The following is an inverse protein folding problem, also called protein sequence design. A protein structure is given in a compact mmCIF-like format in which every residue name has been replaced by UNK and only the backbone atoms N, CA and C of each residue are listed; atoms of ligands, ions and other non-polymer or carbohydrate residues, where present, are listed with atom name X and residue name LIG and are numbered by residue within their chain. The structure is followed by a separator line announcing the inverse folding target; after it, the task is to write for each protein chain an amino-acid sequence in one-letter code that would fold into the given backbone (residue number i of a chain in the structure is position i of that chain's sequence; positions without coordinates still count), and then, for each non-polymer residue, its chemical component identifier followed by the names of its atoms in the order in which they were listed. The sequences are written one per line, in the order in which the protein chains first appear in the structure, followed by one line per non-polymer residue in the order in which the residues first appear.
data_IF_520489501867
#
_entry.id   IF_520489501867
#
_cell.length_a   1.000
_cell.length_b   1.000
_cell.length_c   1.000
_cell.angle_alpha   90.00
_cell.angle_beta   90.00
_cell.angle_gamma   90.00
#
_symmetry.space_group_name_H-M   'P 1'
#
loop_
_entity.id
_entity.type
_entity.pdbx_description
1 polymer ?
#
# COMPACT_ATOMS: atom_id res chain seq x y z
N UNK A 1 5.09 -20.96 1.06
CA UNK A 1 5.99 -19.79 1.93
C UNK A 1 6.11 -18.54 1.24
N UNK A 2 5.35 -17.57 2.51
CA UNK A 2 5.21 -16.68 2.04
C UNK A 2 6.39 -15.73 2.28
N UNK A 3 6.56 -15.10 0.61
CA UNK A 3 7.79 -14.30 0.51
C UNK A 3 7.65 -12.90 0.64
N UNK A 4 8.32 -11.62 0.83
CA UNK A 4 8.18 -10.73 1.34
C UNK A 4 9.52 -9.83 -0.28
N UNK A 5 9.01 -8.91 -1.47
CA UNK A 5 9.71 -8.70 -2.34
C UNK A 5 9.65 -7.30 -2.60
N UNK A 6 10.47 -6.48 -2.52
CA UNK A 6 10.09 -4.83 -3.26
C UNK A 6 10.66 -4.79 -5.01
N UNK A 7 9.43 -4.89 -5.74
CA UNK A 7 9.49 -4.59 -7.27
C UNK A 7 8.63 -3.41 -7.40
N UNK A 8 8.69 -2.73 -9.07
CA UNK A 8 8.41 -1.94 -9.69
C UNK A 8 7.20 -2.71 -10.84
N UNK A 9 6.41 -2.62 -10.57
CA UNK A 9 4.93 -3.42 -11.47
C UNK A 9 4.30 -2.32 -12.27
N UNK A 10 4.76 -2.52 -14.06
CA UNK A 10 4.63 -1.91 -14.90
C UNK A 10 2.77 -1.35 -15.11
N UNK A 11 2.50 -2.41 -14.83
CA UNK A 11 0.85 -2.44 -14.71
C UNK A 11 0.40 -1.53 -13.80
N UNK A 12 1.06 -1.75 -11.97
CA UNK A 12 0.92 -0.61 -11.46
C UNK A 12 0.90 0.84 -12.07
N UNK A 13 2.09 0.80 -12.59
CA UNK A 13 2.83 2.38 -13.08
C UNK A 13 1.66 2.79 -13.74
N UNK A 14 1.25 2.16 -14.77
CA UNK A 14 0.29 2.68 -15.82
C UNK A 14 -1.06 2.77 -15.09
N UNK A 15 -1.89 2.16 -14.27
CA UNK A 15 -3.00 2.69 -13.25
C UNK A 15 -3.01 4.01 -12.67
N UNK A 16 -1.37 4.54 -12.02
CA UNK A 16 -1.21 5.33 -11.38
C UNK A 16 -0.95 6.29 -12.65
N UNK A 17 -0.78 5.90 -13.46
CA UNK A 17 -0.35 6.94 -14.54
C UNK A 17 -2.11 7.60 -15.39
N UNK A 18 -2.63 6.77 -15.28
CA UNK A 18 -4.10 7.19 -15.58
C UNK A 18 -5.06 7.90 -14.59
N UNK A 19 -4.63 7.41 -12.99
CA UNK A 19 -5.46 8.10 -12.68
C UNK A 19 -4.59 9.81 -12.33
N UNK A 20 -3.49 9.68 -12.76
CA UNK A 20 -3.03 11.52 -12.48
C UNK A 20 -3.35 11.79 -13.64
N UNK A 21 -4.18 11.39 -14.90
CA UNK A 21 -4.77 12.27 -16.65
C UNK A 21 -6.28 12.25 -15.22
N UNK A 22 -6.99 11.65 -14.25
CA UNK A 22 -8.04 11.89 -14.11
C UNK A 22 -8.43 12.76 -13.14
N UNK A 23 -9.74 12.49 -12.79
CA UNK A 23 -10.07 13.65 -11.72
C UNK A 23 -9.45 13.60 -9.97
N UNK A 24 -9.02 12.12 -10.23
CA UNK A 24 -8.09 11.59 -8.91
C UNK A 24 -7.51 13.20 -8.18
N UNK A 25 -6.46 12.79 -8.54
CA UNK A 25 -5.24 14.09 -8.02
C UNK A 25 -5.97 15.23 -7.45
N UNK A 26 -7.51 16.12 -8.14
CA UNK A 26 -8.09 16.80 -7.32
C UNK A 26 -8.70 16.28 -6.06
N UNK A 27 -9.26 14.90 -6.61
CA UNK A 27 -10.57 14.71 -5.23
C UNK A 27 -9.51 14.43 -4.23
N UNK A 28 -8.31 14.09 -4.50
CA UNK A 28 -7.10 13.86 -3.34
C UNK A 28 -6.93 14.81 -2.94
N UNK A 29 -6.53 16.08 -3.48
CA UNK A 29 -6.10 17.45 -2.82
C UNK A 29 -7.08 18.01 -2.12
N UNK A 30 -8.77 17.41 -2.15
CA UNK A 30 -9.43 18.16 -1.65
C UNK A 30 -9.73 17.65 -0.20
N UNK A 31 -9.30 16.29 -0.15
CA UNK A 31 -9.50 15.38 0.92
C UNK A 31 -8.55 15.55 2.11
N UNK A 32 -7.26 15.91 1.53
CA UNK A 32 -5.91 16.23 2.67
C UNK A 32 -5.73 17.14 1.47
N UNK A 33 -5.03 18.41 1.82
CA UNK A 33 -3.84 19.25 0.78
C UNK A 33 -2.22 18.91 1.24
N UNK A 34 -1.85 18.49 0.39
CA UNK A 34 -0.49 18.23 0.65
C UNK A 34 0.59 18.67 -0.61
N UNK A 35 1.52 18.49 -0.18
CA UNK A 35 2.63 18.91 -1.06
C UNK A 35 3.42 17.65 -2.31
N UNK A 36 2.66 17.63 -3.25
CA UNK A 36 2.83 16.53 -4.63
C UNK A 36 4.22 16.16 -4.86
N UNK A 37 4.48 15.39 -5.00
CA UNK A 37 6.16 14.37 -5.51
C UNK A 37 6.32 15.18 -7.11
N UNK A 38 7.68 15.88 -6.90
CA UNK A 38 7.72 15.92 -8.04
C UNK A 38 7.99 15.17 -9.49
N UNK A 39 8.14 14.18 -9.39
CA UNK A 39 7.19 12.87 -10.03
C UNK A 39 6.34 12.92 -10.43
N UNK A 40 5.12 13.15 -9.87
CA UNK A 40 4.32 13.08 -9.97
C UNK A 40 3.09 14.08 -10.66
N UNK A 41 3.95 15.82 -10.54
CA UNK A 41 3.71 16.81 -11.70
C UNK A 41 4.22 16.58 -12.48
N UNK A 42 5.19 15.48 -12.91
CA UNK A 42 6.04 15.64 -14.29
C UNK A 42 5.11 14.12 -14.77
N UNK A 43 4.87 13.33 -14.24
CA UNK A 43 3.72 12.26 -15.32
C UNK A 43 2.02 13.22 -15.89
N UNK A 44 1.62 14.02 -14.33
CA UNK A 44 1.13 14.50 -14.98
C UNK A 44 0.70 15.54 -16.03
N UNK A 45 1.93 15.90 -15.45
CA UNK A 45 1.92 17.03 -17.15
C UNK A 45 2.00 16.37 -18.47
N UNK A 46 2.79 15.19 -18.40
CA UNK A 46 2.34 14.55 -19.23
C UNK A 46 1.25 13.56 -20.09
N UNK A 47 0.72 13.04 -19.38
CA UNK A 47 -0.76 12.61 -19.41
C UNK A 47 -2.16 13.64 -19.45
N UNK A 48 -1.96 14.82 -18.89
CA UNK A 48 -3.18 15.55 -19.19
C UNK A 48 -3.37 16.07 -20.28
N UNK A 49 -2.95 15.81 -21.67
CA UNK A 49 -4.14 15.82 -22.67
C UNK A 49 -4.62 14.48 -23.00
N UNK A 50 -4.62 13.57 -22.36
CA UNK A 50 -5.64 12.75 -22.50
C UNK A 50 -6.70 12.55 -21.28
N UNK A 51 -6.41 13.53 -20.50
CA UNK A 51 -8.21 13.41 -19.71
C UNK A 51 -9.37 12.98 -20.10
N UNK A 52 -9.48 13.47 -21.56
CA UNK A 52 -10.97 12.43 -22.07
C UNK A 52 -10.38 11.25 -23.10
N UNK A 53 -9.21 10.40 -22.61
CA UNK A 53 -9.21 8.66 -23.24
C UNK A 53 -9.99 7.62 -22.29
N UNK A 54 -10.56 6.34 -23.26
CA UNK A 54 -11.44 5.46 -22.35
C UNK A 54 -10.72 5.00 -21.31
N UNK A 55 -9.95 4.95 -20.99
CA UNK A 55 -9.40 4.62 -19.78
C UNK A 55 -9.32 5.54 -18.47
N UNK A 56 -9.01 7.04 -18.91
CA UNK A 56 -9.19 7.75 -18.02
C UNK A 56 -10.76 8.06 -17.35
N UNK A 57 -11.68 8.03 -18.82
CA UNK A 57 -13.16 8.52 -18.62
C UNK A 57 -13.92 6.95 -17.74
N UNK A 58 -13.29 6.25 -18.05
CA UNK A 58 -13.53 4.72 -17.24
C UNK A 58 -13.20 4.63 -15.53
N UNK A 59 -11.80 5.29 -15.74
CA UNK A 59 -11.65 5.31 -14.21
C UNK A 59 -12.37 6.41 -13.39
N UNK A 60 -12.53 7.50 -14.44
CA UNK A 60 -13.83 8.40 -13.55
C UNK A 60 -15.13 7.73 -12.79
N UNK A 61 -15.51 6.63 -13.76
CA UNK A 61 -17.00 6.56 -14.37
C UNK A 61 -17.26 5.98 -12.78
N UNK A 62 -15.54 4.93 -13.07
CA UNK A 62 -15.87 3.88 -11.76
C UNK A 62 -15.76 4.29 -10.34
N UNK A 63 -15.02 5.22 -10.28
CA UNK A 63 -14.72 6.05 -8.92
C UNK A 63 -16.00 6.48 -8.65
N UNK A 64 -16.49 7.39 -9.29
CA UNK A 64 -17.98 7.76 -9.13
C UNK A 64 -18.49 6.86 -8.56
N UNK A 65 -18.91 5.95 -9.12
CA UNK A 65 -19.94 4.80 -8.84
C UNK A 65 -19.68 3.89 -7.75
N UNK A 66 -18.67 3.99 -6.98
CA UNK A 66 -18.27 3.76 -5.63
C UNK A 66 -16.81 2.37 -6.27
N UNK A 67 -16.35 2.65 -6.97
CA UNK A 67 -15.50 1.19 -7.32
C UNK A 67 -14.23 1.65 -6.48
N UNK A 68 -13.43 0.82 -5.34
CA UNK A 68 -12.59 0.90 -5.09
C UNK A 68 -11.14 1.24 -5.77
N UNK A 69 -10.35 1.43 -4.97
CA UNK A 69 -8.73 1.70 -6.25
C UNK A 69 -8.28 0.51 -5.81
N UNK A 70 -8.42 -0.16 -4.89
CA UNK A 70 -7.85 -1.88 -4.47
C UNK A 70 -8.30 -2.48 -5.83
N UNK A 71 -9.82 -2.50 -6.24
CA UNK A 71 -10.18 -3.28 -7.57
C UNK A 71 -9.84 -2.51 -8.85
N UNK A 72 -9.67 -1.33 -8.93
CA UNK A 72 -8.82 -0.97 -10.22
C UNK A 72 -7.31 -1.56 -10.54
N UNK A 73 -6.64 -1.26 -9.23
CA UNK A 73 -5.17 -1.68 -9.53
C UNK A 73 -5.53 -3.50 -9.42
N UNK A 74 -6.13 -4.53 -8.40
CA UNK A 74 -6.27 -5.51 -8.96
C UNK A 74 -6.92 -5.76 -10.14
N UNK A 75 -7.16 -5.67 -10.82
CA UNK A 75 -8.20 -5.81 -12.09
C UNK A 75 -7.19 -5.70 -13.20
N UNK A 76 -6.10 -4.88 -12.90
CA UNK A 76 -5.00 -4.85 -13.58
C UNK A 76 -3.82 -5.38 -13.21
N UNK A 77 -3.86 -5.69 -12.12
CA UNK A 77 -2.23 -6.95 -11.61
C UNK A 77 -2.92 -8.29 -12.10
N UNK A 78 -3.89 -8.52 -12.49
CA UNK A 78 -4.64 -9.82 -13.13
C UNK A 78 -4.55 -10.07 -14.51
N UNK A 79 -3.89 -8.57 -15.31
CA UNK A 79 -3.96 -9.06 -16.55
C UNK A 79 -2.34 -9.49 -16.88
N UNK A 80 -2.23 -9.60 -18.41
CA UNK A 80 -0.32 -9.39 -19.14
C UNK A 80 -0.10 -7.94 -19.24
N UNK A 81 1.22 -7.65 -19.06
CA UNK A 81 2.07 -6.49 -19.81
C UNK A 81 2.41 -6.91 -20.97
N UNK A 82 2.20 -6.24 -22.22
CA UNK A 82 1.93 -4.93 -22.22
C UNK A 82 0.43 -4.76 -22.63
N UNK A 83 -0.31 -6.23 -23.03
CA UNK A 83 -1.66 -5.79 -23.66
C UNK A 83 -2.86 -6.21 -22.98
N UNK A 84 -2.69 -6.20 -21.81
CA UNK A 84 -4.05 -6.18 -20.64
C UNK A 84 -5.02 -7.27 -20.70
N UNK A 85 -4.25 -8.66 -21.61
CA UNK A 85 -5.00 -9.53 -21.15
C UNK A 85 -5.48 -10.08 -20.49
N UNK A 86 -6.69 -10.19 -19.44
CA UNK A 86 -6.69 -11.14 -18.57
C UNK A 86 -6.53 -12.02 -18.28
N UNK A 87 -5.38 -12.89 -16.91
CA UNK A 87 -4.86 -14.25 -17.15
C UNK A 87 -5.83 -14.89 -15.73
N UNK A 88 -6.54 -13.74 -14.99
CA UNK A 88 -7.16 -14.31 -14.00
C UNK A 88 -8.37 -13.90 -13.76
N UNK A 89 -9.59 -14.33 -13.24
CA UNK A 89 -10.90 -13.39 -12.81
C UNK A 89 -10.88 -12.48 -12.34
N UNK A 90 -11.48 -11.33 -13.18
CA UNK A 90 -11.48 -10.24 -12.68
C UNK A 90 -11.63 -9.80 -11.63
N UNK A 91 -11.82 -8.59 -10.64
CA UNK A 91 -12.99 -8.44 -9.63
C UNK A 91 -14.08 -8.33 -10.14
N UNK A 92 -15.19 -8.75 -9.33
CA UNK A 92 -16.68 -8.67 -9.99
C UNK A 92 -17.12 -7.05 -10.00
N UNK A 93 -16.65 -6.03 -10.23
CA UNK A 93 -17.21 -4.67 -10.59
C UNK A 93 -17.56 -4.13 -11.84
N UNK A 94 -18.79 -2.94 -12.16
CA UNK A 94 -19.32 -2.84 -13.35
C UNK A 94 -18.07 -2.33 -13.78
N UNK A 95 -18.34 -3.01 -15.50
CA UNK A 95 -17.55 -2.31 -16.21
C UNK A 95 -16.29 -3.08 -16.78
N UNK A 96 -15.62 -3.09 -15.13
CA UNK A 96 -14.05 -3.60 -15.16
C UNK A 96 -13.20 -4.00 -16.00
N UNK A 97 -13.71 -4.96 -17.02
CA UNK A 97 -13.02 -5.98 -18.45
C UNK A 97 -13.56 -4.98 -19.13
N UNK A 98 -14.11 -3.72 -19.25
CA UNK A 98 -14.11 -2.86 -20.72
C UNK A 98 -12.81 -1.96 -20.51
N UNK A 99 -12.94 -1.10 -19.16
CA UNK A 99 -12.10 -0.48 -18.60
C UNK A 99 -10.93 -1.14 -18.96
N UNK A 100 -10.05 -2.21 -18.40
CA UNK A 100 -9.12 -2.89 -18.61
C UNK A 100 -8.09 -3.10 -19.98
N UNK A 101 -9.17 -2.87 -21.36
CA UNK A 101 -9.22 -3.56 -22.05
C UNK A 101 -8.51 -2.12 -23.24
N UNK A 102 -9.31 -0.95 -22.16
CA UNK A 102 -8.37 0.50 -23.21
C UNK A 102 -7.13 0.81 -22.42
N UNK A 103 -6.58 -0.37 -21.61
CA UNK A 103 -5.33 0.31 -20.83
C UNK A 103 -3.65 0.43 -21.85
N UNK A 104 -3.77 -0.45 -22.89
CA UNK A 104 -2.84 -0.93 -23.86
C UNK A 104 -2.76 0.52 -24.58
N UNK A 105 -4.01 0.77 -24.91
CA UNK A 105 -4.39 2.02 -26.10
C UNK A 105 -4.13 3.14 -25.18
N UNK A 106 -4.26 3.15 -23.76
CA UNK A 106 -3.44 4.09 -23.02
C UNK A 106 -2.09 4.79 -23.14
N UNK A 107 -1.27 3.36 -22.72
CA UNK A 107 -0.38 3.16 -22.60
C UNK A 107 0.79 3.76 -23.86
N UNK A 108 0.75 3.11 -25.12
CA UNK A 108 0.36 3.38 -26.46
C UNK A 108 0.51 5.01 -26.28
N UNK A 109 -0.58 5.64 -26.61
CA UNK A 109 -0.53 6.98 -26.94
C UNK A 109 0.06 7.70 -26.05
N UNK A 110 0.05 7.49 -24.87
CA UNK A 110 0.81 8.73 -24.26
C UNK A 110 2.61 8.35 -24.44
N UNK A 111 2.71 6.96 -24.85
CA UNK A 111 4.25 6.71 -24.74
C UNK A 111 4.70 6.17 -23.44
N UNK A 112 3.92 6.60 -22.10
CA UNK A 112 4.93 6.87 -21.14
C UNK A 112 5.53 5.69 -20.49
N UNK A 113 5.47 4.72 -20.97
CA UNK A 113 6.04 3.31 -20.90
C UNK A 113 7.51 3.55 -21.87
N UNK A 114 7.03 3.98 -23.15
CA UNK A 114 8.68 3.55 -23.70
C UNK A 114 9.56 4.84 -24.16
N UNK A 115 8.65 6.16 -23.61
CA UNK A 115 9.37 7.14 -23.59
C UNK A 115 9.64 8.11 -22.40
N UNK A 116 8.82 7.85 -21.15
CA UNK A 116 9.07 8.69 -19.87
C UNK A 116 9.83 7.62 -18.90
N UNK A 117 8.76 7.25 -18.78
CA UNK A 117 9.81 5.73 -17.57
C UNK A 117 11.27 5.36 -17.63
N UNK A 118 11.47 5.32 -19.00
CA UNK A 118 13.14 5.49 -18.88
C UNK A 118 14.33 6.39 -18.77
N UNK A 119 13.42 7.30 -19.20
CA UNK A 119 13.92 8.50 -18.53
C UNK A 119 14.24 9.04 -17.12
N UNK A 120 12.78 8.01 -16.19
CA UNK A 120 13.01 8.72 -14.95
C UNK A 120 13.20 7.55 -14.09
N UNK A 121 13.67 6.46 -14.54
CA UNK A 121 14.49 5.05 -13.75
C UNK A 121 15.24 5.02 -12.70
N UNK A 122 16.05 5.99 -13.24
CA UNK A 122 16.95 6.73 -11.77
C UNK A 122 16.09 6.76 -10.12
N UNK A 123 15.18 7.68 -10.31
CA UNK A 123 14.52 7.90 -9.43
C UNK A 123 13.17 6.99 -8.86
N UNK A 124 12.57 6.29 -9.66
CA UNK A 124 12.22 4.60 -8.95
C UNK A 124 13.40 3.70 -8.70
N UNK A 125 13.98 3.57 -9.02
CA UNK A 125 15.27 2.86 -8.05
C UNK A 125 15.65 3.41 -7.39
N UNK A 126 15.27 4.80 -6.80
CA UNK A 126 15.99 4.79 -5.67
C UNK A 126 15.14 4.82 -4.19
N UNK A 127 13.53 5.09 -4.94
CA UNK A 127 13.01 4.61 -4.40
C UNK A 127 12.39 3.43 -3.92
N UNK A 128 12.76 2.50 -5.14
CA UNK A 128 13.25 0.44 -4.12
C UNK A 128 14.10 1.09 -3.50
N UNK A 129 15.45 0.99 -3.78
CA UNK A 129 16.70 1.02 -3.08
C UNK A 129 16.68 1.16 -1.78
N UNK A 130 15.72 2.12 -1.19
CA UNK A 130 15.29 2.76 -0.03
C UNK A 130 14.07 2.03 0.73
N UNK A 131 13.30 1.02 0.41
CA UNK A 131 12.39 -0.13 0.77
C UNK A 131 13.52 -1.09 0.69
N UNK A 132 14.19 -1.70 -0.15
CA UNK A 132 14.98 -2.83 -0.05
C UNK A 132 16.08 -2.68 1.21
N UNK A 133 16.55 -0.99 1.59
CA UNK A 133 17.59 -0.96 2.70
C UNK A 133 16.54 -1.30 4.02
N UNK A 134 15.08 -0.61 3.93
CA UNK A 134 14.40 -0.65 5.21
C UNK A 134 13.79 -2.12 5.57
N UNK A 135 13.46 -2.59 4.63
CA UNK A 135 13.65 -4.44 4.81
C UNK A 135 14.61 -5.07 5.04
N UNK A 136 15.65 -4.76 4.53
CA UNK A 136 16.88 -5.53 4.56
C UNK A 136 17.19 -6.09 6.41
N UNK A 137 17.08 -5.10 7.17
CA UNK A 137 17.08 -5.00 8.65
C UNK A 137 16.35 -6.20 9.59
N UNK A 138 15.45 -6.84 8.87
CA UNK A 138 14.34 -7.79 9.24
C UNK A 138 13.51 -8.22 8.70
N UNK A 139 12.98 -9.80 9.08
CA UNK A 139 11.70 -10.50 8.47
C UNK A 139 10.75 -9.97 9.02
N UNK A 140 9.79 -8.75 7.91
CA UNK A 140 8.54 -8.75 8.34
C UNK A 140 7.32 -9.45 8.28
N UNK A 141 7.58 -10.88 7.31
CA UNK A 141 6.74 -12.05 7.44
C UNK A 141 7.13 -12.64 8.65
N UNK A 142 8.32 -12.95 8.94
CA UNK A 142 8.84 -13.74 10.39
C UNK A 142 7.76 -12.95 11.36
N UNK A 143 7.73 -11.67 11.57
CA UNK A 143 7.59 -10.95 12.77
C UNK A 143 5.96 -10.82 12.41
N UNK A 144 5.36 -10.92 11.69
CA UNK A 144 3.85 -10.66 11.37
C UNK A 144 3.18 -12.45 12.03
N UNK A 145 4.21 -13.43 11.45
CA UNK A 145 4.11 -14.81 11.84
C UNK A 145 3.84 -15.42 13.27
N UNK A 146 4.50 -14.39 14.12
CA UNK A 146 4.49 -14.44 15.66
C UNK A 146 3.19 -13.94 16.05
N UNK A 147 1.92 -13.15 15.54
CA UNK A 147 1.36 -13.02 16.00
C UNK A 147 0.06 -13.70 15.98
N UNK A 148 -0.04 -14.98 14.87
CA UNK A 148 -0.75 -15.84 14.55
C UNK A 148 -0.42 -16.54 12.89
N UNK A 149 -1.59 -17.42 12.73
CA UNK A 149 -0.97 -17.96 11.45
C UNK A 149 -1.00 -17.33 10.38
N UNK A 150 -0.07 -17.13 9.64
CA UNK A 150 0.20 -16.32 8.72
C UNK A 150 -0.62 -17.24 6.97
N UNK A 151 -1.14 -16.39 6.21
CA UNK A 151 -1.78 -17.31 5.34
C UNK A 151 -0.47 -16.95 3.98
N UNK A 152 -0.42 -18.08 3.42
CA UNK A 152 0.81 -18.64 2.51
C UNK A 152 0.53 -17.46 0.78
N UNK A 153 0.97 -16.37 1.27
CA UNK A 153 0.78 -15.57 0.08
C UNK A 153 2.17 -14.77 0.12
N UNK A 154 2.56 -14.71 -1.56
CA UNK A 154 3.38 -13.23 -2.04
C UNK A 154 3.17 -12.46 -1.64
N UNK A 155 4.28 -11.31 -1.35
CA UNK A 155 3.70 -9.94 -0.99
C UNK A 155 4.76 -9.54 -1.80
N UNK A 156 4.08 -8.55 -2.83
CA UNK A 156 5.09 -7.44 -3.29
C UNK A 156 5.15 -5.94 -2.75
N UNK A 157 6.22 -5.51 -2.39
CA UNK A 157 5.90 -3.68 -2.19
C UNK A 157 6.38 -2.78 -3.07
N UNK A 158 5.39 -2.06 -3.85
CA UNK A 158 6.04 -1.15 -4.41
C UNK A 158 6.07 0.19 -4.18
N UNK A 159 7.08 1.22 -4.43
CA UNK A 159 7.15 2.64 -4.41
C UNK A 159 6.19 3.31 -4.87
N UNK A 160 5.29 3.93 -4.65
CA UNK A 160 4.22 4.98 -5.45
C UNK A 160 4.92 5.84 -5.41
N UNK A 161 5.30 7.15 -6.10
CA UNK A 161 5.77 8.17 -6.38
C UNK A 161 4.45 9.12 -7.14
N UNK A 162 3.98 8.72 -7.89
CA UNK A 162 2.42 9.41 -8.20
C UNK A 162 1.15 8.94 -7.58
N UNK A 163 -0.06 8.90 -7.91
CA UNK A 163 -1.31 8.64 -7.61
C UNK A 163 -1.67 7.40 -7.41
N UNK A 164 -2.02 7.23 -6.69
CA UNK A 164 -2.91 7.82 -5.06
C UNK A 164 -1.43 8.08 -4.35
N UNK A 165 -1.46 9.15 -3.79
CA UNK A 165 -0.23 9.59 -2.37
C UNK A 165 -0.72 10.25 -1.58
N UNK A 166 -2.40 9.79 -0.73
CA UNK A 166 -2.80 9.73 0.26
C UNK A 166 -2.10 8.58 1.55
N UNK A 167 -3.13 7.50 0.80
CA UNK A 167 -2.83 6.19 1.67
C UNK A 167 -3.02 5.11 0.49
N UNK A 168 -1.78 3.85 0.90
CA UNK A 168 -1.58 2.65 -0.07
C UNK A 168 -2.57 1.96 -0.26
N UNK A 169 -2.57 1.15 -1.08
CA UNK A 169 -3.22 0.48 -1.93
C UNK A 169 -3.01 -0.86 -1.96
N UNK A 170 -3.65 -1.75 -1.14
CA UNK A 170 -3.62 -3.37 -1.75
C UNK A 170 -3.89 -3.69 -2.94
N UNK A 171 -3.51 -4.02 -3.57
CA UNK A 171 -4.14 -5.18 -5.20
C UNK A 171 -3.66 -6.46 -4.87
N UNK A 172 -4.80 -7.26 -5.34
CA UNK A 172 -4.79 -8.75 -4.88
C UNK A 172 -5.09 -9.69 -6.11
N UNK A 173 -4.27 -10.80 -6.71
CA UNK A 173 -4.48 -11.92 -7.29
C UNK A 173 -4.40 -13.05 -6.65
N UNK A 174 -4.20 -14.16 -7.79
CA UNK A 174 -4.56 -15.51 -6.73
C UNK A 174 -3.22 -16.12 -6.44
N UNK A 175 -3.20 -16.05 -4.66
CA UNK A 175 -2.07 -16.18 -4.29
C UNK A 175 -0.97 -15.28 -3.73
N UNK A 176 -1.39 -13.99 -4.17
CA UNK A 176 -0.41 -12.72 -4.18
C UNK A 176 -0.83 -11.32 -4.12
N UNK A 177 -0.61 -10.66 -3.24
CA UNK A 177 -0.70 -9.33 -2.61
C UNK A 177 0.31 -8.04 -3.41
N UNK A 178 0.08 -7.24 -3.65
CA UNK A 178 1.16 -6.06 -3.97
C UNK A 178 0.66 -4.96 -3.37
N UNK A 179 1.50 -4.07 -2.83
CA UNK A 179 1.11 -3.29 -1.94
C UNK A 179 2.28 -2.01 -2.33
N UNK A 180 1.40 -1.23 -2.94
CA UNK A 180 1.59 0.33 -3.68
C UNK A 180 1.70 1.31 -2.55
N UNK A 181 2.90 1.80 -1.90
CA UNK A 181 3.02 2.37 -0.98
C UNK A 181 3.46 4.07 -1.50
N UNK A 182 2.99 5.00 -1.24
CA UNK A 182 3.42 6.42 -1.20
C UNK A 182 4.21 6.61 0.09
N UNK A 183 5.24 7.75 -0.46
CA UNK A 183 6.10 8.14 0.39
C UNK A 183 5.54 8.67 1.39
N UNK A 184 6.57 8.64 2.76
CA UNK A 184 5.79 9.53 3.94
C UNK A 184 5.69 11.20 3.97
N UNK A 185 4.68 11.44 3.97
CA UNK A 185 4.42 13.14 3.71
C UNK A 185 5.23 14.06 4.49
N UNK A 186 5.65 15.05 3.73
CA UNK A 186 6.49 15.76 4.63
C UNK A 186 5.75 17.28 5.02
N UNK A 187 6.11 17.88 5.98
CA UNK A 187 5.37 19.06 7.16
C UNK A 187 5.72 20.55 5.66
N UNK A 188 4.61 21.14 5.87
CA UNK A 188 4.46 22.51 4.80
C UNK A 188 4.61 22.10 3.50
N UNK A 189 5.14 23.02 2.84
CA UNK A 189 5.36 23.04 1.33
C UNK A 189 6.23 21.96 0.48
N UNK A 190 7.31 21.31 1.62
CA UNK A 190 7.89 20.58 1.12
C UNK A 190 7.17 19.28 0.07
N UNK A 191 8.38 18.78 -0.74
CA UNK A 191 7.85 17.45 -1.07
C UNK A 191 7.82 16.29 -0.17
N UNK A 192 7.11 15.10 -0.44
CA UNK A 192 7.17 14.33 0.30
C UNK A 192 8.44 13.22 0.55
N UNK A 193 8.67 13.03 1.67
CA UNK A 193 10.11 12.25 2.18
C UNK A 193 10.54 11.24 1.29
N UNK A 194 11.76 11.12 1.15
CA UNK A 194 12.60 9.93 0.55
C UNK A 194 11.96 8.54 1.77
N UNK A 195 11.85 7.50 1.29
CA UNK A 195 11.20 6.40 2.48
C UNK A 195 12.24 5.95 3.23
N UNK A 196 13.44 6.27 2.88
CA UNK A 196 14.86 6.33 4.35
C UNK A 196 14.87 7.32 5.46
N UNK A 197 14.55 8.51 5.37
CA UNK A 197 14.50 9.39 5.94
C UNK A 197 13.02 9.05 6.87
N UNK A 198 12.03 8.36 7.04
CA UNK A 198 11.32 7.81 7.79
C UNK A 198 10.77 6.35 8.39
N UNK A 199 11.71 5.45 8.52
CA UNK A 199 11.67 4.29 8.04
C UNK A 199 10.52 3.29 9.32
N UNK A 200 10.67 3.80 10.55
CA UNK A 200 9.41 3.66 11.30
C UNK A 200 7.90 3.93 10.49
N UNK A 201 7.90 4.96 10.23
CA UNK A 201 6.44 5.32 9.50
C UNK A 201 6.04 4.05 8.56
N UNK A 202 7.63 3.92 7.45
CA UNK A 202 7.52 3.03 6.44
C UNK A 202 6.90 1.27 7.06
N UNK A 203 7.70 0.54 8.09
CA UNK A 203 6.96 -0.31 8.46
C UNK A 203 6.23 -0.30 9.26
N UNK A 204 5.64 0.82 9.95
CA UNK A 204 3.92 0.60 10.35
C UNK A 204 3.02 0.83 9.45
N UNK A 205 3.27 1.48 8.87
CA UNK A 205 2.13 1.70 7.28
C UNK A 205 2.09 0.29 6.66
N UNK A 206 3.18 -0.77 6.50
CA UNK A 206 3.14 -1.50 5.57
C UNK A 206 2.54 -2.68 6.43
N UNK A 207 3.07 -2.88 7.67
CA UNK A 207 2.20 -3.84 8.85
C UNK A 207 0.87 -3.44 8.55
N UNK A 208 0.19 -2.09 9.03
CA UNK A 208 -1.06 -1.77 8.85
C UNK A 208 -2.05 -2.08 7.81
N UNK A 209 -1.39 -2.35 6.76
CA UNK A 209 -2.00 -2.68 5.21
C UNK A 209 -1.97 -4.10 4.86
N UNK A 210 -0.91 -4.89 5.24
CA UNK A 210 -1.02 -5.93 4.78
C UNK A 210 -1.71 -7.34 6.52
N UNK A 211 -1.66 -6.80 7.48
CA UNK A 211 -2.40 -7.51 8.79
C UNK A 211 -3.72 -8.06 8.55
N UNK A 212 -4.88 -7.38 7.55
CA UNK A 212 -6.08 -7.30 7.64
C UNK A 212 -6.04 -9.18 6.24
N UNK A 213 -4.66 -8.68 5.17
CA UNK A 213 -4.92 -10.13 3.79
C UNK A 213 -4.03 -11.39 4.26
N UNK A 214 -2.94 -11.17 5.62
CA UNK A 214 -1.94 -12.25 5.84
C UNK A 214 -2.48 -13.15 7.40
N UNK A 215 -3.32 -12.16 8.19
CA UNK A 215 -3.76 -12.94 9.41
C UNK A 215 -5.53 -12.79 9.32
N UNK A 216 -5.90 -13.04 8.27
CA UNK A 216 -7.46 -12.79 8.95
C UNK A 216 -7.94 -13.55 9.70
N UNK A 217 -7.90 -14.76 9.80
CA UNK A 217 -8.15 -15.42 11.05
C UNK A 217 -7.90 -14.45 12.60
N UNK A 218 -7.21 -13.66 12.84
CA UNK A 218 -6.90 -12.69 13.56
C UNK A 218 -7.72 -11.74 13.80
N UNK A 219 -8.51 -11.49 12.22
CA UNK A 219 -9.31 -10.30 12.52
C UNK A 219 -11.00 -10.61 12.17
N UNK A 220 -11.17 -12.02 11.82
CA UNK A 220 -12.49 -12.47 11.29
C UNK A 220 -13.46 -12.57 12.44
N UNK A 221 -13.44 -12.70 13.80
CA UNK A 221 -13.46 -13.20 14.99
C UNK A 221 -13.89 -11.50 15.82
N UNK A 222 -13.45 -10.52 15.03
CA UNK A 222 -13.26 -9.21 15.99
C UNK A 222 -14.28 -8.07 15.46
N UNK A 223 -14.95 -7.37 15.81
CA UNK A 223 -15.57 -5.84 15.87
C UNK A 223 -14.72 -4.96 15.36
N UNK A 224 -15.02 -4.05 14.70
CA UNK A 224 -14.17 -2.81 14.10
C UNK A 224 -13.12 -2.09 14.86
N UNK A 225 -13.54 -1.83 15.85
CA UNK A 225 -12.56 -1.75 17.27
C UNK A 225 -11.00 -2.51 17.47
N UNK A 226 -11.77 -3.42 17.78
CA UNK A 226 -11.19 -4.76 17.93
C UNK A 226 -9.89 -4.92 16.83
N UNK A 227 -10.50 -5.09 15.25
CA UNK A 227 -9.48 -5.00 14.18
C UNK A 227 -8.83 -3.68 13.99
N UNK A 228 -9.17 -2.61 14.80
CA UNK A 228 -8.09 -1.53 14.22
C UNK A 228 -7.14 -1.28 15.66
N UNK A 229 -7.34 -1.80 16.84
CA UNK A 229 -6.57 -2.10 17.72
C UNK A 229 -5.50 -3.33 17.04
N UNK A 230 -5.77 -4.50 16.53
CA UNK A 230 -5.14 -5.43 15.93
C UNK A 230 -4.26 -4.89 15.32
N UNK A 231 -4.35 -4.22 14.23
CA UNK A 231 -3.44 -3.49 13.16
C UNK A 231 -2.60 -2.99 13.68
N UNK A 232 -2.72 -1.56 14.98
CA UNK A 232 -1.68 -1.00 15.62
C UNK A 232 -0.93 -1.93 16.41
N UNK A 233 -1.34 -3.19 17.34
CA UNK A 233 -0.43 -3.60 17.74
C UNK A 233 0.43 -4.59 17.11
N UNK A 234 0.11 -4.94 16.05
CA UNK A 234 0.87 -5.42 15.28
C UNK A 234 1.79 -4.77 14.35
N UNK A 235 1.30 -3.09 13.92
CA UNK A 235 2.80 -2.27 13.52
C UNK A 235 3.48 -2.17 14.50
N UNK A 236 3.08 -2.37 15.91
CA UNK A 236 4.14 -2.09 17.08
C UNK A 236 5.01 -2.90 16.91
N UNK A 237 4.64 -3.93 17.13
CA UNK A 237 5.34 -5.21 17.21
C UNK A 237 6.50 -6.01 16.35
N UNK A 238 6.15 -5.23 14.56
CA UNK A 238 6.82 -5.29 13.39
C UNK A 238 7.94 -4.09 13.67
N UNK A 239 7.36 -2.49 14.76
CA UNK A 239 8.37 -1.72 14.58
C UNK A 239 9.67 -2.11 15.53
N UNK A 240 9.06 -2.64 16.81
CA UNK A 240 10.25 -3.39 17.39
C UNK A 240 10.92 -4.18 17.03
N UNK A 241 10.61 -5.19 16.55
CA UNK A 241 11.47 -6.25 15.73
C UNK A 241 12.40 -5.75 14.44
N UNK A 242 11.65 -5.15 13.60
CA UNK A 242 12.72 -4.26 12.62
C UNK A 242 13.35 -2.82 12.71
N UNK A 243 12.77 -2.09 13.78
CA UNK A 243 13.92 -0.89 13.70
C UNK A 243 14.44 -1.24 15.19
N UNK A 244 13.30 -0.70 16.22
CA UNK A 244 13.69 -0.77 17.52
C UNK A 244 12.29 -0.36 18.25
N UNK A 245 12.76 -1.16 19.53
CA UNK A 245 11.97 -0.43 20.76
C UNK A 245 11.52 0.64 21.28
N UNK A 246 12.26 1.49 20.45
CA UNK A 246 12.09 2.70 21.14
C UNK A 246 10.97 3.43 20.06
N UNK A 247 10.82 3.20 18.92
CA UNK A 247 10.26 3.44 17.72
C UNK A 247 9.15 3.05 17.79
N UNK A 248 8.67 1.22 18.56
CA UNK A 248 7.40 1.06 18.89
C UNK A 248 6.66 1.81 19.68
N UNK A 249 7.69 2.16 20.35
CA UNK A 249 7.29 2.96 22.07
C UNK A 249 6.46 4.39 21.43
N UNK A 250 7.04 4.89 20.34
CA UNK A 250 6.72 6.22 20.09
C UNK A 250 5.80 6.60 19.19
N UNK A 251 5.74 4.98 18.31
CA UNK A 251 4.71 4.68 17.82
C UNK A 251 3.38 4.38 18.17
N UNK A 252 3.59 4.11 19.61
CA UNK A 252 2.13 3.72 20.39
C UNK A 252 1.43 4.96 21.19
N UNK A 253 2.34 5.64 21.67
CA UNK A 253 2.31 6.78 22.29
C UNK A 253 1.58 8.05 21.44
N UNK A 254 2.07 8.11 19.72
CA UNK A 254 1.20 8.65 18.73
C UNK A 254 -0.18 8.28 18.72
N UNK A 255 -0.57 7.08 18.11
CA UNK A 255 -1.76 6.05 18.13
C UNK A 255 -2.62 6.23 19.27
N UNK A 256 -1.93 6.39 20.71
CA UNK A 256 -2.48 6.61 21.76
C UNK A 256 -3.31 7.78 21.73
N UNK A 257 -2.79 8.77 21.63
CA UNK A 257 -3.61 10.48 21.21
C UNK A 257 -3.91 10.86 20.39
N UNK A 258 -3.63 10.28 19.02
CA UNK A 258 -4.49 10.44 17.70
C UNK A 258 -5.97 9.79 18.04
N UNK A 259 -6.05 8.82 18.22
CA UNK A 259 -7.26 8.00 18.37
C UNK A 259 -8.28 7.39 19.55
N UNK A 260 -7.69 8.21 20.52
CA UNK A 260 -8.01 7.96 22.20
C UNK A 260 -8.04 6.37 22.61
N UNK A 261 -7.41 5.78 22.59
CA UNK A 261 -6.74 4.52 22.71
C UNK A 261 -5.49 4.55 23.99
N UNK A 262 -6.20 4.43 25.09
CA UNK A 262 -5.34 4.74 26.13
C UNK A 262 -4.67 3.21 26.46
N UNK A 263 -5.45 1.99 26.43
CA UNK A 263 -5.38 0.75 26.37
C UNK A 263 -3.46 0.40 25.51
N UNK A 264 -3.86 0.44 24.45
CA UNK A 264 -3.03 0.82 23.61
C UNK A 264 -1.35 0.22 24.33
N UNK A 265 -0.66 0.46 25.22
CA UNK A 265 0.34 0.40 25.66
C UNK A 265 -0.03 -1.26 26.36
N UNK A 266 -0.16 -1.00 27.26
CA UNK A 266 -0.43 -1.96 28.22
C UNK A 266 -0.65 -3.20 27.51
N UNK A 267 -1.64 -3.44 26.38
CA UNK A 267 -1.79 -4.51 25.44
C UNK A 267 -1.01 -5.00 24.80
N UNK A 268 0.27 -3.94 24.13
CA UNK A 268 1.28 -4.17 23.64
C UNK A 268 2.19 -4.75 24.51
N UNK A 269 2.65 -4.59 25.96
CA UNK A 269 3.38 -5.43 26.28
C UNK A 269 2.93 -6.73 26.96
N UNK A 270 1.57 -7.24 27.36
CA UNK A 270 1.11 -7.91 27.16
C UNK A 270 1.52 -9.20 26.09
N UNK A 271 1.09 -8.83 24.54
CA UNK A 271 1.27 -8.93 23.70
C UNK A 271 2.85 -9.55 23.46
N UNK A 272 3.76 -8.22 23.96
CA UNK A 272 5.38 -8.91 23.91
C UNK A 272 5.49 -9.77 24.83
N UNK A 273 4.87 -9.77 25.96
CA UNK A 273 4.86 -11.28 26.90
C UNK A 273 4.32 -12.57 26.56
N UNK A 274 3.58 -12.95 25.65
CA UNK A 274 2.67 -13.78 24.75
C UNK A 274 3.91 -14.58 24.04
N UNK A 275 4.63 -13.46 23.12
CA UNK A 275 5.26 -13.97 21.94
C UNK A 275 6.72 -14.27 22.52
N UNK A 276 7.23 -13.68 23.64
CA UNK A 276 8.45 -14.27 24.14
C UNK A 276 8.26 -15.51 25.22
N UNK A 277 7.26 -15.69 25.68
CA UNK A 277 6.84 -17.21 26.53
C UNK A 277 6.45 -18.36 25.58
N UNK A 278 7.11 -18.06 24.15
CA UNK A 278 6.41 -19.67 22.85
C UNK A 278 4.82 -19.59 23.38
N UNK A 279 3.99 -18.98 23.75
CA UNK A 279 2.66 -19.49 24.31
C UNK A 279 1.57 -19.87 23.44
N UNK A 280 1.60 -19.66 22.23
CA UNK A 280 1.19 -19.94 21.37
C UNK A 280 0.27 -19.31 21.01
N UNK A 281 -0.45 -18.11 21.93
CA UNK A 281 -1.67 -16.48 22.33
C UNK A 281 -1.53 -15.94 21.03
N UNK A 282 -2.41 -15.97 19.88
CA UNK A 282 -2.60 -15.21 18.56
C UNK A 282 -2.61 -13.72 19.23
N UNK A 283 -2.79 -12.58 18.50
CA UNK A 283 -3.37 -11.26 19.03
C UNK A 283 -4.44 -11.66 18.89
N UNK A 284 -5.77 -12.20 18.28
CA UNK A 284 -6.62 -12.35 18.93
C UNK A 284 -7.01 -12.81 19.75
N UNK A 285 -6.50 -13.65 21.02
CA UNK A 285 -6.62 -13.93 22.68
C UNK A 285 -6.57 -12.56 23.16
N UNK A 286 -5.69 -11.40 22.98
CA UNK A 286 -5.38 -10.52 23.43
C UNK A 286 -6.15 -9.38 23.52
N UNK A 287 -7.00 -9.51 22.15
CA UNK A 287 -8.06 -8.76 22.40
C UNK A 287 -9.64 -9.14 22.70
N UNK A 288 -9.75 -10.61 23.33
CA UNK A 288 -10.87 -10.90 23.22
C UNK A 288 -11.31 -10.78 24.77
N UNK A 289 -9.69 -10.38 25.57
CA UNK A 289 -10.32 -10.07 27.21
C UNK A 289 -10.17 -8.43 27.78
#
# INVERSE_FOLDING_TARGET
MSTLSIAIDEKMRLVTAVLAASDWPVEEQRQLTHAVHPHAKQVRHLVQPFASHPAVNGANEALLNGVDLADLFSAALRCNWPDFTPQEALPHVLKIKDWVQTLADFATKTAVATEFWPQHTAVWQDAQSALEQIFSQGDLLAALGQLGDLVDTAVSLMPNLIFPMLSPVVATREGALTLLLPPPKAVGESPPWPFDEDPGWVVATVAEQLVPYLLPGTLVASDPDQQFMAKRLAAAHCLAALVDDFEAQAYLLRAKKEYDLPQLPALFAQLQEEVAGENGRSLAQILQK
#
